data_IF_031187642557
#
_entry.id   IF_031187642557
#
_cell.length_a   1.000
_cell.length_b   1.000
_cell.length_c   1.000
_cell.angle_alpha   90.00
_cell.angle_beta   90.00
_cell.angle_gamma   90.00
#
_symmetry.space_group_name_H-M   'P 1'
#
loop_
_entity.id
_entity.type
_entity.pdbx_description
1 polymer ?
#
# COMPACT_ATOMS: atom_id res chain seq x y z
N UNK A 1 2.17 2.44 -30.17
CA UNK A 1 3.54 3.35 -30.53
C UNK A 1 4.46 2.15 -31.66
N UNK A 2 4.80 2.34 -32.96
CA UNK A 2 5.28 1.25 -33.78
C UNK A 2 6.99 0.98 -32.83
N UNK A 3 7.50 -0.16 -32.63
CA UNK A 3 8.91 -0.53 -31.86
C UNK A 3 9.88 0.14 -32.86
N UNK A 4 10.70 1.26 -32.55
CA UNK A 4 11.69 2.04 -33.20
C UNK A 4 12.92 1.05 -33.17
N UNK A 5 12.55 0.34 -32.36
CA UNK A 5 14.29 -0.85 -32.08
C UNK A 5 14.19 -2.10 -33.20
N UNK A 6 13.12 -2.29 -33.66
CA UNK A 6 13.12 -3.21 -34.77
C UNK A 6 13.91 -2.93 -35.84
N UNK A 7 14.77 -3.58 -36.15
CA UNK A 7 16.03 -3.34 -37.22
C UNK A 7 15.06 -3.70 -38.11
N UNK A 8 14.94 -3.24 -39.40
CA UNK A 8 14.38 -2.70 -40.36
C UNK A 8 16.24 -2.66 -41.23
N UNK A 9 16.37 -3.86 -42.24
CA UNK A 9 17.46 -3.88 -42.79
C UNK A 9 18.42 -2.97 -43.84
N UNK A 10 17.11 -1.26 -44.06
CA UNK A 10 17.06 -0.63 -44.64
C UNK A 10 17.50 0.85 -44.22
N UNK A 11 18.40 1.42 -43.57
CA UNK A 11 18.94 2.87 -43.59
C UNK A 11 20.36 2.54 -42.95
N UNK A 12 20.98 1.32 -43.23
CA UNK A 12 22.62 1.51 -41.98
C UNK A 12 23.30 2.12 -43.32
N UNK A 13 22.94 3.00 -44.71
CA UNK A 13 24.10 3.03 -45.53
C UNK A 13 23.66 4.44 -45.98
N UNK A 14 23.31 5.66 -45.26
CA UNK A 14 23.35 7.17 -45.95
C UNK A 14 24.40 8.25 -44.37
N UNK A 15 25.72 7.94 -44.88
CA UNK A 15 26.87 8.82 -44.33
C UNK A 15 26.08 9.88 -43.59
N UNK A 16 26.42 10.50 -42.58
CA UNK A 16 26.50 11.44 -42.11
C UNK A 16 26.14 11.55 -40.49
N UNK A 17 25.52 11.02 -39.56
CA UNK A 17 25.03 11.23 -38.22
C UNK A 17 26.08 10.48 -37.39
N UNK A 18 27.06 11.35 -36.72
CA UNK A 18 28.01 10.41 -35.86
C UNK A 18 27.00 10.57 -34.31
N UNK A 19 27.39 9.62 -33.96
CA UNK A 19 27.14 9.52 -32.55
C UNK A 19 27.73 10.74 -31.74
N UNK A 20 27.16 10.84 -30.25
CA UNK A 20 27.11 11.57 -29.46
C UNK A 20 28.12 11.92 -28.65
N UNK A 21 29.16 10.77 -28.28
CA UNK A 21 30.39 10.45 -28.44
C UNK A 21 31.35 11.08 -29.38
N UNK A 22 31.78 12.48 -29.52
CA UNK A 22 32.19 13.24 -30.57
C UNK A 22 33.66 12.85 -29.76
N UNK A 23 34.92 12.86 -30.67
CA UNK A 23 36.23 12.40 -30.18
C UNK A 23 36.57 11.79 -29.53
N UNK A 24 35.81 10.85 -28.86
CA UNK A 24 36.56 9.50 -27.92
C UNK A 24 37.63 8.83 -28.64
N UNK A 25 38.75 8.35 -27.95
CA UNK A 25 39.27 7.65 -28.62
C UNK A 25 38.88 6.53 -29.27
N UNK A 26 37.56 5.68 -28.94
CA UNK A 26 37.41 4.47 -29.92
C UNK A 26 36.71 5.16 -31.26
N UNK A 27 35.75 6.09 -30.86
CA UNK A 27 35.22 6.92 -32.23
C UNK A 27 36.51 7.24 -32.77
N UNK A 28 37.33 7.87 -32.73
CA UNK A 28 38.66 8.28 -33.98
C UNK A 28 39.15 6.51 -33.95
N UNK A 29 39.12 5.69 -33.73
CA UNK A 29 39.74 4.28 -34.19
C UNK A 29 38.74 3.95 -35.18
N UNK A 30 37.50 4.26 -34.97
CA UNK A 30 36.14 3.33 -35.87
C UNK A 30 36.20 4.84 -37.14
N UNK A 31 37.27 6.00 -37.39
CA UNK A 31 37.26 6.67 -38.15
C UNK A 31 35.60 7.53 -38.44
N UNK A 32 34.85 7.93 -37.82
CA UNK A 32 33.72 8.35 -37.55
C UNK A 32 32.31 7.39 -38.82
N UNK A 33 32.98 6.37 -38.99
CA UNK A 33 32.18 5.05 -39.96
C UNK A 33 31.32 4.45 -39.12
N UNK A 34 30.62 5.10 -37.97
CA UNK A 34 29.08 4.64 -36.85
C UNK A 34 28.68 3.93 -37.52
N UNK A 35 28.24 3.68 -38.99
CA UNK A 35 27.61 2.48 -39.56
C UNK A 35 27.24 1.42 -39.69
N UNK A 36 28.14 0.29 -38.76
CA UNK A 36 27.50 -0.71 -38.09
C UNK A 36 28.90 -1.14 -37.18
N UNK A 37 27.81 -1.85 -36.06
CA UNK A 37 28.85 -2.02 -34.98
C UNK A 37 29.75 -1.32 -34.27
N UNK A 38 29.11 -0.09 -33.75
CA UNK A 38 29.56 1.09 -32.97
C UNK A 38 28.98 0.62 -31.47
N UNK A 39 29.71 0.57 -30.15
CA UNK A 39 29.40 -0.14 -29.14
C UNK A 39 28.34 0.43 -28.67
N UNK A 40 28.65 1.78 -28.82
CA UNK A 40 27.82 2.92 -28.13
C UNK A 40 25.89 3.13 -28.99
N UNK A 41 26.54 2.87 -29.96
CA UNK A 41 25.35 2.59 -30.80
C UNK A 41 23.95 1.49 -30.07
N UNK A 42 24.80 0.72 -30.09
CA UNK A 42 24.32 -0.92 -29.65
C UNK A 42 23.35 -0.63 -28.49
N UNK A 43 24.39 0.01 -27.84
CA UNK A 43 24.13 -0.06 -26.24
C UNK A 43 22.77 0.88 -25.76
N UNK A 44 22.77 1.80 -26.82
CA UNK A 44 21.81 3.30 -27.17
C UNK A 44 20.31 2.75 -27.59
N UNK A 45 20.40 1.47 -28.42
CA UNK A 45 19.39 0.68 -29.22
C UNK A 45 18.94 -0.27 -27.76
N UNK A 46 19.98 -0.95 -26.96
CA UNK A 46 19.37 -2.37 -25.99
C UNK A 46 18.33 -1.42 -25.05
N UNK A 47 18.66 -0.14 -24.49
CA UNK A 47 18.40 0.49 -23.64
C UNK A 47 17.02 1.14 -23.71
N UNK A 48 16.68 1.70 -25.46
CA UNK A 48 15.61 1.82 -25.88
C UNK A 48 14.94 0.73 -26.40
N UNK A 49 15.22 -0.39 -26.39
CA UNK A 49 14.52 -1.75 -27.04
C UNK A 49 13.90 -2.10 -25.35
N UNK A 50 14.39 -2.15 -24.34
CA UNK A 50 14.34 -2.36 -22.90
C UNK A 50 13.35 -1.43 -22.46
N UNK A 51 13.38 -0.22 -22.74
CA UNK A 51 12.47 0.74 -22.29
C UNK A 51 10.68 0.41 -23.68
N UNK A 52 10.80 -0.03 -24.70
CA UNK A 52 10.07 0.00 -25.37
C UNK A 52 9.28 -1.44 -25.05
N UNK A 53 9.67 -1.94 -24.34
CA UNK A 53 9.50 -3.62 -24.17
C UNK A 53 8.79 -3.54 -22.84
N UNK A 54 8.66 -2.32 -22.14
CA UNK A 54 7.81 -2.00 -20.90
C UNK A 54 7.16 -1.56 -21.10
N UNK A 55 6.61 -0.89 -22.53
CA UNK A 55 5.00 -0.84 -23.03
C UNK A 55 4.91 0.09 -22.42
N UNK A 56 5.57 1.35 -21.67
CA UNK A 56 4.77 2.51 -21.26
C UNK A 56 5.39 3.20 -21.86
N UNK A 57 4.39 4.83 -22.38
CA UNK A 57 5.24 5.83 -23.10
C UNK A 57 5.66 6.83 -22.33
N UNK A 58 6.56 8.06 -22.73
CA UNK A 58 7.26 8.91 -21.29
C UNK A 58 6.26 9.53 -20.65
N UNK A 59 5.24 10.06 -21.33
CA UNK A 59 4.25 10.68 -20.18
C UNK A 59 3.14 9.61 -18.95
N UNK A 60 3.33 8.41 -19.49
CA UNK A 60 2.90 7.42 -18.53
C UNK A 60 3.95 6.89 -17.68
N UNK A 61 5.23 7.33 -17.84
CA UNK A 61 6.04 7.02 -16.98
C UNK A 61 6.24 8.41 -15.86
N UNK A 62 6.23 9.54 -16.85
CA UNK A 62 6.23 10.49 -15.67
C UNK A 62 5.31 11.12 -15.14
N UNK A 63 3.65 10.20 -15.38
CA UNK A 63 2.70 10.27 -14.20
C UNK A 63 2.75 9.38 -13.33
N UNK A 64 3.12 8.27 -13.63
CA UNK A 64 3.36 7.39 -12.55
C UNK A 64 4.25 7.65 -11.68
N UNK A 65 5.51 7.87 -12.09
CA UNK A 65 6.52 8.98 -10.67
C UNK A 65 5.93 9.56 -10.10
N UNK A 66 5.34 11.30 -10.84
CA UNK A 66 4.13 12.10 -10.01
C UNK A 66 3.09 11.11 -8.38
N UNK A 67 2.57 10.22 -9.34
CA UNK A 67 1.61 9.28 -7.97
C UNK A 67 2.42 8.49 -7.32
N UNK A 68 3.27 8.20 -7.36
CA UNK A 68 4.18 7.40 -6.69
C UNK A 68 5.20 8.30 -5.34
N UNK A 69 5.22 9.88 -6.17
CA UNK A 69 5.62 10.66 -5.13
C UNK A 69 5.06 11.39 -4.08
N UNK A 70 3.82 11.24 -4.58
CA UNK A 70 2.17 11.31 -3.88
C UNK A 70 2.56 10.52 -2.64
N UNK A 71 2.12 8.99 -3.45
CA UNK A 71 1.72 7.99 -2.86
C UNK A 71 3.01 7.68 -1.45
N UNK A 72 4.58 8.37 -1.87
CA UNK A 72 5.58 8.01 -0.61
C UNK A 72 5.88 9.15 0.44
N UNK A 73 5.13 10.41 0.18
CA UNK A 73 4.15 11.80 1.09
C UNK A 73 3.75 10.72 2.17
N UNK A 74 2.58 10.37 1.91
CA UNK A 74 1.72 9.54 2.93
C UNK A 74 2.55 8.17 3.42
N UNK A 75 3.12 7.71 2.53
CA UNK A 75 3.45 6.12 3.31
C UNK A 75 4.98 6.37 4.28
N UNK A 76 5.68 6.98 3.77
CA UNK A 76 7.05 7.50 4.45
C UNK A 76 6.65 7.48 5.49
N UNK A 77 6.17 8.50 6.88
CA UNK A 77 5.43 8.89 7.78
C UNK A 77 4.87 7.67 8.53
N UNK A 78 4.05 6.31 8.08
CA UNK A 78 3.48 5.35 8.14
C UNK A 78 4.63 4.35 8.09
N UNK A 79 5.62 4.52 7.49
CA UNK A 79 6.58 3.22 7.70
C UNK A 79 7.81 4.09 8.63
N UNK A 80 8.02 5.30 8.62
CA UNK A 80 8.72 5.93 9.74
C UNK A 80 8.15 5.16 11.11
N UNK A 81 6.60 5.93 11.42
CA UNK A 81 6.57 5.77 12.64
C UNK A 81 6.57 3.72 12.83
N UNK A 82 6.05 2.70 12.21
CA UNK A 82 6.40 1.12 12.10
C UNK A 82 7.68 1.26 12.58
N UNK A 83 8.76 1.43 12.16
CA UNK A 83 9.86 1.41 12.58
C UNK A 83 10.50 2.00 13.95
N UNK A 84 9.61 3.01 14.23
CA UNK A 84 9.92 3.97 15.60
C UNK A 84 9.35 3.55 16.64
N UNK A 85 8.43 1.91 16.06
CA UNK A 85 7.55 1.33 17.22
C UNK A 85 6.50 2.24 17.68
N UNK A 86 6.20 3.19 16.84
CA UNK A 86 4.93 4.30 17.10
C UNK A 86 4.05 3.81 16.70
N UNK A 87 3.69 3.18 15.68
CA UNK A 87 2.52 2.94 14.92
C UNK A 87 1.57 1.85 15.95
N UNK A 88 0.25 2.26 16.10
CA UNK A 88 -0.29 1.44 16.08
C UNK A 88 -2.13 1.32 15.72
N UNK A 89 -1.94 0.22 15.40
CA UNK A 89 -3.52 -0.45 14.86
C UNK A 89 -4.36 -0.74 15.67
N UNK A 90 -5.60 0.27 15.53
CA UNK A 90 -7.31 -0.07 16.00
C UNK A 90 -7.37 -1.12 15.85
N UNK A 91 -7.91 -1.77 16.82
CA UNK A 91 -8.92 -2.85 16.45
C UNK A 91 -10.26 -2.17 15.92
N UNK A 92 -10.65 -1.39 16.22
CA UNK A 92 -11.94 -0.70 15.75
C UNK A 92 -11.74 0.54 15.25
N UNK A 93 -12.80 1.02 14.46
CA UNK A 93 -12.75 3.16 14.88
C UNK A 93 -13.82 3.41 15.65
N UNK A 94 -13.80 4.70 15.65
CA UNK A 94 -14.49 5.52 17.02
C UNK A 94 -15.59 5.60 16.30
N UNK A 95 -16.71 5.62 16.71
CA UNK A 95 -18.21 5.81 16.50
C UNK A 95 -18.36 4.36 15.73
N UNK A 96 -17.50 3.43 15.48
CA UNK A 96 -18.09 2.14 14.89
C UNK A 96 -19.33 1.38 16.05
N UNK A 97 -19.84 0.46 15.29
CA UNK A 97 -20.96 0.10 16.04
C UNK A 97 -20.43 -1.88 16.32
N UNK A 98 -19.36 -1.85 17.56
CA UNK A 98 -19.42 -3.25 17.95
C UNK A 98 -20.13 -4.27 18.83
N UNK A 99 -20.24 -5.12 18.85
CA UNK A 99 -20.91 -6.34 19.32
C UNK A 99 -20.43 -6.62 21.19
N UNK A 100 -21.70 -6.92 22.28
CA UNK A 100 -20.52 -7.00 23.50
C UNK A 100 -21.56 -8.46 23.60
N UNK A 101 -20.29 -9.26 23.87
CA UNK A 101 -20.91 -10.67 24.41
C UNK A 101 -21.16 -10.93 26.13
N UNK A 102 -20.29 -10.10 26.75
CA UNK A 102 -20.56 -9.80 28.36
C UNK A 102 -21.84 -9.19 28.83
N UNK A 103 -22.25 -9.89 29.71
CA UNK A 103 -23.77 -8.94 30.21
C UNK A 103 -23.46 -8.74 32.02
N UNK A 104 -23.17 -7.91 32.16
CA UNK A 104 -22.96 -7.21 33.48
C UNK A 104 -24.25 -7.23 34.61
N UNK A 105 -24.05 -8.11 35.54
CA UNK A 105 -25.13 -7.77 36.77
C UNK A 105 -25.44 -7.07 36.97
N UNK A 106 -26.74 -6.06 37.31
CA UNK A 106 -27.56 -5.27 37.87
C UNK A 106 -28.15 -3.95 37.11
N UNK A 107 -27.32 -4.67 35.45
CA UNK A 107 -27.53 -3.70 34.34
C UNK A 107 -29.14 -3.91 33.43
N UNK A 108 -29.66 -4.77 34.17
CA UNK A 108 -30.77 -5.78 33.03
C UNK A 108 -30.36 -5.74 31.46
N UNK A 109 -29.07 -6.25 31.46
CA UNK A 109 -28.25 -6.57 30.15
C UNK A 109 -28.58 -8.28 30.34
N UNK A 110 -29.83 -8.39 29.69
CA UNK A 110 -30.32 -10.10 29.79
C UNK A 110 -29.39 -11.27 28.86
N UNK A 111 -28.86 -12.10 29.11
CA UNK A 111 -27.76 -12.63 28.70
C UNK A 111 -28.36 -13.30 27.05
N UNK A 112 -30.31 -13.29 26.76
CA UNK A 112 -30.98 -13.43 25.87
C UNK A 112 -31.03 -12.65 24.81
N UNK A 113 -30.49 -11.30 25.41
CA UNK A 113 -29.88 -10.04 24.26
C UNK A 113 -28.85 -10.32 23.49
N UNK A 114 -27.88 -10.88 24.11
CA UNK A 114 -26.75 -10.96 23.49
C UNK A 114 -26.48 -11.00 21.96
N UNK A 115 -25.72 -10.82 21.10
CA UNK A 115 -24.96 -10.01 21.49
C UNK A 115 -25.69 -8.51 21.39
N UNK A 116 -25.05 -7.71 21.89
CA UNK A 116 -25.16 -6.29 22.52
C UNK A 116 -24.49 -5.59 21.22
N UNK A 117 -25.38 -4.41 20.51
CA UNK A 117 -24.73 -3.51 19.65
C UNK A 117 -24.59 -2.26 20.73
N UNK A 118 -23.17 -1.89 21.00
CA UNK A 118 -22.42 -0.83 21.34
C UNK A 118 -21.80 -0.16 20.77
N UNK A 119 -21.53 1.48 20.70
CA UNK A 119 -20.49 2.31 19.92
C UNK A 119 -19.06 2.56 20.47
N UNK A 120 -18.04 2.95 19.89
CA UNK A 120 -17.11 3.07 20.36
C UNK A 120 -16.81 4.40 20.76
N UNK A 121 -16.84 5.04 22.07
CA UNK A 121 -17.09 6.49 22.03
C UNK A 121 -15.53 7.42 22.40
N UNK A 122 -14.62 6.54 22.85
CA UNK A 122 -13.62 6.89 23.47
C UNK A 122 -12.43 5.82 23.13
N UNK A 123 -11.05 5.95 22.85
CA UNK A 123 -10.27 5.07 22.61
C UNK A 123 -8.83 5.88 23.16
N UNK A 124 -8.61 5.33 24.45
CA UNK A 124 -7.30 5.79 25.57
C UNK A 124 -6.19 4.97 25.07
N UNK A 125 -5.08 5.51 24.27
CA UNK A 125 -3.84 5.26 24.49
C UNK A 125 -2.58 5.30 25.81
N UNK A 126 -3.10 4.16 26.20
CA UNK A 126 -1.80 4.55 27.91
C UNK A 126 -0.97 3.09 27.29
N UNK A 127 0.08 2.65 28.66
CA UNK A 127 0.47 1.27 29.17
C UNK A 127 -0.30 0.04 28.81
N UNK A 128 -1.39 -0.23 28.95
CA UNK A 128 -2.31 -0.59 28.73
C UNK A 128 -3.50 0.05 27.72
N UNK A 129 -3.55 -0.41 26.37
CA UNK A 129 -4.61 0.38 25.20
C UNK A 129 -6.39 0.14 26.01
N UNK A 130 -6.95 0.71 25.96
CA UNK A 130 -8.51 0.91 26.16
C UNK A 130 -9.46 1.21 25.19
N UNK A 131 -10.62 1.08 25.28
CA UNK A 131 -11.73 1.59 24.70
C UNK A 131 -12.68 1.53 25.29
N UNK A 132 -13.51 2.94 25.11
CA UNK A 132 -15.14 2.70 25.85
C UNK A 132 -15.96 2.52 25.14
N UNK A 133 -17.07 1.81 25.13
CA UNK A 133 -17.96 1.33 24.41
C UNK A 133 -19.71 2.11 25.20
N UNK A 134 -20.66 2.37 24.64
CA UNK A 134 -21.65 3.40 25.12
C UNK A 134 -22.26 2.15 24.40
N UNK A 135 -23.74 1.34 25.25
CA UNK A 135 -24.41 0.50 24.93
C UNK A 135 -25.75 1.48 24.32
N UNK A 136 -26.79 1.24 23.58
CA UNK A 136 -27.96 2.48 23.32
C UNK A 136 -28.96 2.68 24.71
N UNK A 137 -28.77 1.96 26.13
CA UNK A 137 -29.04 2.50 27.34
C UNK A 137 -28.22 3.72 27.53
N UNK A 138 -27.20 4.45 27.08
CA UNK A 138 -26.10 5.67 27.56
C UNK A 138 -25.10 5.10 28.27
N UNK A 139 -24.82 3.99 28.73
CA UNK A 139 -23.70 3.63 29.53
C UNK A 139 -22.61 3.00 29.02
N UNK A 140 -21.63 3.49 29.58
CA UNK A 140 -20.06 3.58 28.96
C UNK A 140 -19.29 2.71 29.89
N UNK A 141 -18.91 1.69 29.67
CA UNK A 141 -17.88 1.21 29.67
C UNK A 141 -16.68 0.97 29.65
N UNK A 142 -15.14 0.82 29.80
CA UNK A 142 -14.22 0.57 29.69
C UNK A 142 -13.71 -1.18 29.14
N UNK A 143 -13.40 -1.28 28.03
CA UNK A 143 -12.96 -2.73 27.60
C UNK A 143 -10.97 -2.55 27.25
N UNK A 144 -10.65 -3.31 27.79
CA UNK A 144 -9.01 -3.31 26.89
C UNK A 144 -9.05 -4.08 25.04
N UNK A 145 -8.19 -3.46 24.58
CA UNK A 145 -7.83 -4.04 23.32
C UNK A 145 -7.63 -5.20 23.42
N UNK A 146 -7.44 -6.15 24.40
CA UNK A 146 -7.23 -7.93 24.64
C UNK A 146 -7.90 -8.52 24.34
N UNK A 147 -9.43 -7.59 25.14
CA UNK A 147 -11.04 -8.16 25.31
C UNK A 147 -11.54 -8.53 23.57
N UNK A 148 -11.05 -7.57 22.80
CA UNK A 148 -11.62 -7.39 21.14
C UNK A 148 -11.18 -8.84 20.68
N UNK A 149 -12.05 -9.27 19.85
CA UNK A 149 -11.95 -10.55 19.17
C UNK A 149 -12.08 -11.84 20.25
N UNK A 150 -12.12 -11.50 21.73
CA UNK A 150 -12.70 -12.96 22.73
C UNK A 150 -14.33 -12.07 23.69
N UNK A 151 -14.45 -11.34 23.70
CA UNK A 151 -15.81 -10.67 24.36
C UNK A 151 -16.50 -9.23 24.05
N UNK A 152 -15.74 -8.47 22.95
CA UNK A 152 -15.94 -7.77 22.03
C UNK A 152 -15.86 -8.03 20.49
N UNK A 153 -16.99 -7.47 19.72
CA UNK A 153 -16.37 -7.98 18.52
C UNK A 153 -16.51 -6.44 17.37
N UNK A 154 -16.04 -6.53 16.47
CA UNK A 154 -16.57 -5.73 15.30
C UNK A 154 -17.52 -6.36 14.58
N UNK A 155 -18.21 -7.74 14.08
CA UNK A 155 -19.31 -7.98 13.19
C UNK A 155 -20.35 -8.84 14.69
N UNK A 156 -21.57 -8.71 14.14
CA UNK A 156 -22.45 -9.68 14.56
C UNK A 156 -22.12 -11.02 14.53
N UNK A 157 -21.67 -11.27 13.68
CA UNK A 157 -21.51 -12.82 13.27
C UNK A 157 -20.36 -13.31 14.18
N UNK A 158 -19.46 -12.14 14.16
CA UNK A 158 -18.36 -13.31 15.09
C UNK A 158 -18.48 -13.14 16.37
N UNK A 159 -19.46 -12.77 16.55
CA UNK A 159 -20.24 -12.10 18.48
C UNK A 159 -21.06 -13.31 18.48
N UNK A 160 -21.87 -13.86 17.56
CA UNK A 160 -22.92 -15.08 17.51
C UNK A 160 -22.05 -16.28 17.86
N UNK A 161 -21.27 -16.03 16.73
CA UNK A 161 -20.28 -17.38 16.86
C UNK A 161 -19.91 -17.85 17.99
N UNK A 162 -18.83 -17.03 18.37
CA UNK A 162 -18.45 -16.92 20.02
C UNK A 162 -18.98 -17.58 20.98
N UNK A 163 -20.57 -16.63 20.77
CA UNK A 163 -21.61 -17.24 21.90
C UNK A 163 -21.86 -18.91 21.73
N UNK A 164 -22.18 -19.38 20.33
CA UNK A 164 -22.60 -20.90 20.26
C UNK A 164 -20.96 -21.73 20.72
N UNK A 165 -19.86 -20.86 20.62
CA UNK A 165 -18.80 -22.20 20.96
C UNK A 165 -18.80 -21.94 22.76
N UNK A 166 -19.35 -20.69 23.05
CA UNK A 166 -19.44 -21.03 24.99
C UNK A 166 -20.42 -21.82 25.80
N UNK A 167 -21.55 -22.13 24.52
CA UNK A 167 -22.94 -22.40 25.50
C UNK A 167 -22.74 -24.13 24.43
N UNK A 168 -21.75 -24.82 23.99
CA UNK A 168 -21.63 -25.93 23.06
C UNK A 168 -20.39 -26.88 24.33
#
# INVERSE_FOLDING_TARGET
MERLTVREARVSGLLGVCCTHFTGPECQILGGCCAEGCPWEDAAWERLAAYEDTGLTPEEVTSLQASNQELKKEALPILQAKVQDRLVILPCGLGETVYANFAIRGDYLREKDKPYPCEVVFIGLSKEPFLHIQFKNGRVFPVKFCEVGKTVFTTREAAEAALKEQEG
#
